data_IF_983669264737
#
_entry.id   IF_983669264737
#
_cell.length_a   1.000
_cell.length_b   1.000
_cell.length_c   1.000
_cell.angle_alpha   90.00
_cell.angle_beta   90.00
_cell.angle_gamma   90.00
#
_symmetry.space_group_name_H-M   'P 1'
#
loop_
_entity.id
_entity.type
_entity.pdbx_description
1 polymer ?
#
# COMPACT_ATOMS: atom_id res chain seq x y z
N UNK A 1 0.86 0.47 -21.27
CA UNK A 1 1.65 1.02 -20.21
C UNK A 1 1.49 0.15 -18.75
N UNK A 2 2.84 -0.20 -18.17
CA UNK A 2 2.58 -0.66 -16.85
C UNK A 2 2.28 0.49 -15.49
N UNK A 3 2.28 0.34 -14.75
CA UNK A 3 2.10 0.75 -13.26
C UNK A 3 3.12 1.71 -13.09
N UNK A 4 4.37 1.21 -12.98
CA UNK A 4 5.56 2.01 -13.02
C UNK A 4 5.73 2.52 -14.17
N UNK A 5 5.83 2.47 -15.52
CA UNK A 5 5.90 3.35 -16.40
C UNK A 5 4.98 4.62 -16.48
N UNK A 6 3.60 4.54 -15.50
CA UNK A 6 2.70 5.58 -15.60
C UNK A 6 2.49 6.53 -14.64
N UNK A 7 4.02 5.88 -13.45
CA UNK A 7 3.71 6.55 -12.20
C UNK A 7 5.47 7.74 -13.09
N UNK A 8 6.03 6.81 -13.39
CA UNK A 8 7.19 7.44 -14.12
C UNK A 8 6.86 8.72 -14.79
N UNK A 9 5.68 8.61 -16.01
CA UNK A 9 5.40 9.68 -16.99
C UNK A 9 4.82 10.19 -16.42
N UNK A 10 4.26 10.74 -15.28
CA UNK A 10 3.41 11.73 -14.10
C UNK A 10 4.68 12.47 -13.61
N UNK A 11 6.05 12.22 -13.35
CA UNK A 11 6.79 13.21 -13.04
C UNK A 11 6.80 14.50 -13.80
N UNK A 12 6.97 14.23 -15.16
CA UNK A 12 6.92 15.45 -15.82
C UNK A 12 6.05 16.26 -15.64
N UNK A 13 4.88 15.96 -16.18
CA UNK A 13 3.32 16.78 -15.66
C UNK A 13 3.32 17.06 -14.40
N UNK A 14 3.76 16.66 -13.42
CA UNK A 14 3.99 17.54 -12.25
C UNK A 14 4.90 18.39 -12.02
N UNK A 15 6.03 18.40 -12.64
CA UNK A 15 6.91 19.54 -12.96
C UNK A 15 6.40 20.68 -13.68
N UNK A 16 5.92 20.03 -14.98
CA UNK A 16 5.14 21.61 -15.65
C UNK A 16 4.13 22.30 -14.41
N UNK A 17 3.27 21.45 -13.94
CA UNK A 17 2.36 22.16 -13.30
C UNK A 17 2.57 22.62 -12.14
N UNK A 18 3.60 22.57 -11.55
CA UNK A 18 4.33 22.91 -10.30
C UNK A 18 3.96 22.41 -8.74
N UNK A 19 3.03 21.50 -8.88
CA UNK A 19 2.75 20.15 -8.12
C UNK A 19 3.69 19.83 -7.38
N UNK A 20 4.14 20.54 -6.19
CA UNK A 20 5.27 20.54 -5.30
C UNK A 20 4.84 19.34 -4.69
N UNK A 21 3.70 19.27 -4.12
CA UNK A 21 3.02 17.98 -3.15
C UNK A 21 3.32 16.51 -4.19
N UNK A 22 2.88 16.26 -5.13
CA UNK A 22 2.39 15.59 -6.41
C UNK A 22 4.09 15.49 -6.53
N UNK A 23 4.89 16.09 -6.68
CA UNK A 23 6.19 15.75 -7.14
C UNK A 23 7.06 14.90 -6.30
N UNK A 24 6.83 15.43 -4.78
CA UNK A 24 7.49 14.97 -4.09
C UNK A 24 7.11 13.48 -3.98
N UNK A 25 5.84 13.06 -3.77
CA UNK A 25 5.12 11.83 -3.62
C UNK A 25 5.66 10.99 -4.55
N UNK A 26 5.87 11.67 -6.10
CA UNK A 26 6.28 10.81 -7.14
C UNK A 26 7.86 10.62 -6.90
N UNK A 27 8.73 11.33 -7.04
CA UNK A 27 10.30 11.11 -6.47
C UNK A 27 10.05 10.00 -5.10
N UNK A 28 9.56 9.99 -4.34
CA UNK A 28 9.88 9.30 -2.98
C UNK A 28 9.09 7.89 -3.56
N UNK A 29 8.28 7.48 -4.76
CA UNK A 29 7.76 6.30 -5.14
C UNK A 29 8.92 5.84 -5.96
N UNK A 30 9.41 6.40 -6.68
CA UNK A 30 10.04 6.28 -7.77
C UNK A 30 11.57 5.50 -7.27
N UNK A 31 11.97 6.83 -5.90
CA UNK A 31 13.11 6.22 -5.10
C UNK A 31 12.95 5.08 -4.76
N UNK A 32 11.65 4.56 -4.13
CA UNK A 32 11.52 3.25 -3.30
C UNK A 32 11.27 2.29 -4.67
N UNK A 33 10.96 1.91 -5.88
CA UNK A 33 11.14 1.31 -6.61
C UNK A 33 12.65 1.35 -7.00
N UNK A 34 13.06 1.69 -7.22
CA UNK A 34 14.74 1.73 -7.17
C UNK A 34 15.10 0.77 -6.21
N UNK A 35 14.55 0.93 -4.58
CA UNK A 35 15.32 0.23 -3.78
C UNK A 35 15.03 -1.04 -3.82
N UNK A 36 13.50 -1.27 -4.18
CA UNK A 36 12.77 -2.38 -4.58
C UNK A 36 13.39 -3.29 -5.48
N UNK A 37 14.29 -2.56 -6.59
CA UNK A 37 14.78 -3.60 -7.51
C UNK A 37 16.09 -4.26 -6.99
N UNK A 38 16.70 -2.85 -6.26
CA UNK A 38 18.50 -3.02 -5.89
C UNK A 38 18.15 -4.60 -4.66
N UNK A 39 16.93 -4.16 -4.02
CA UNK A 39 17.04 -5.57 -2.61
C UNK A 39 16.59 -6.86 -3.60
N UNK A 40 16.24 -7.14 -4.53
CA UNK A 40 15.81 -8.13 -5.66
C UNK A 40 17.14 -8.59 -6.32
N UNK A 41 17.81 -7.68 -6.13
CA UNK A 41 18.81 -8.50 -7.11
C UNK A 41 19.21 -7.67 -8.38
N UNK A 42 18.23 -6.87 -8.48
CA UNK A 42 18.10 -6.43 -10.06
C UNK A 42 18.53 -5.29 -10.31
N UNK A 43 18.84 -4.66 -11.66
CA UNK A 43 19.32 -3.54 -12.26
C UNK A 43 18.52 -2.22 -11.18
N UNK A 44 19.08 -1.13 -10.84
CA UNK A 44 18.59 -0.18 -10.15
C UNK A 44 16.98 0.70 -11.20
N UNK A 45 17.26 0.74 -12.55
CA UNK A 45 16.39 1.08 -13.25
C UNK A 45 15.50 0.41 -13.83
N UNK A 46 15.60 -0.89 -13.72
CA UNK A 46 14.77 -2.31 -13.60
C UNK A 46 13.28 -1.70 -13.86
N UNK A 47 12.58 -2.50 -14.68
CA UNK A 47 10.71 -2.08 -14.30
C UNK A 47 10.39 -3.33 -13.09
N UNK A 48 9.98 -2.37 -12.19
CA UNK A 48 8.88 -3.52 -11.31
C UNK A 48 7.55 -3.72 -12.33
N UNK A 49 7.02 -5.32 -11.76
CA UNK A 49 5.45 -5.38 -12.41
C UNK A 49 4.65 -4.97 -11.62
N UNK A 50 3.39 -4.89 -11.94
CA UNK A 50 2.47 -4.02 -11.51
C UNK A 50 1.98 -4.61 -9.69
N UNK A 51 2.11 -5.62 -9.86
CA UNK A 51 2.35 -6.11 -8.50
C UNK A 51 3.13 -5.87 -7.49
N UNK A 52 4.48 -6.16 -7.96
CA UNK A 52 5.47 -5.09 -6.97
C UNK A 52 5.27 -4.02 -6.87
N UNK A 53 4.40 -3.31 -7.68
CA UNK A 53 4.69 -1.93 -7.57
C UNK A 53 3.05 -1.58 -6.52
N UNK A 54 2.35 -1.64 -6.77
CA UNK A 54 1.19 -2.27 -5.62
C UNK A 54 1.75 -2.75 -4.16
N UNK A 55 2.71 -3.22 -3.77
CA UNK A 55 3.40 -3.73 -2.67
C UNK A 55 4.31 -2.48 -2.62
N UNK A 56 5.14 -2.23 -3.11
CA UNK A 56 5.53 -0.33 -2.55
C UNK A 56 4.77 0.25 -2.29
N UNK A 57 3.69 0.64 -3.20
CA UNK A 57 3.03 1.41 -2.35
C UNK A 57 2.12 1.71 -0.99
N UNK A 58 1.85 -0.06 -1.35
CA UNK A 58 0.85 -0.67 -0.14
C UNK A 58 1.61 0.04 1.23
N UNK A 59 2.88 -0.23 1.19
CA UNK A 59 4.20 -0.08 2.05
C UNK A 59 4.27 1.16 2.53
N UNK A 60 4.25 2.28 1.74
CA UNK A 60 4.25 3.39 1.74
C UNK A 60 3.10 4.12 2.24
N UNK A 61 1.69 3.77 1.95
CA UNK A 61 0.90 4.10 2.96
C UNK A 61 0.89 3.59 4.03
N UNK A 62 1.37 2.69 4.33
CA UNK A 62 1.35 2.51 5.88
C UNK A 62 2.02 2.75 6.55
N UNK A 63 3.63 2.93 6.32
CA UNK A 63 4.60 3.71 6.78
C UNK A 63 3.75 5.55 6.82
N UNK A 64 3.22 6.07 5.88
CA UNK A 64 3.22 7.01 6.19
C UNK A 64 1.40 7.46 7.22
N UNK A 65 0.79 6.20 7.47
CA UNK A 65 -0.13 6.62 8.54
C UNK A 65 0.54 5.94 9.88
N UNK A 66 1.28 5.06 10.04
CA UNK A 66 2.31 4.94 10.98
C UNK A 66 3.33 6.99 11.63
N UNK A 67 3.75 7.26 10.81
CA UNK A 67 4.21 8.35 10.56
C UNK A 67 3.20 9.66 11.45
N UNK A 68 1.96 9.57 10.68
CA UNK A 68 0.57 10.65 10.88
C UNK A 68 0.58 10.34 12.33
N UNK A 69 0.64 8.62 12.76
CA UNK A 69 0.01 8.69 14.58
C UNK A 69 1.24 9.68 15.66
N UNK A 70 2.31 8.72 14.95
CA UNK A 70 3.37 9.27 16.10
C UNK A 70 3.68 11.14 16.17
N UNK A 71 3.36 11.51 14.91
CA UNK A 71 3.16 13.32 14.82
C UNK A 71 2.05 13.63 15.98
N UNK A 72 0.81 13.03 15.45
CA UNK A 72 -0.11 12.94 16.56
C UNK A 72 0.18 13.25 17.75
N UNK A 73 0.61 12.11 18.31
CA UNK A 73 1.26 11.93 19.78
C UNK A 73 2.43 13.04 20.04
N UNK A 74 2.70 13.29 19.29
CA UNK A 74 4.10 14.45 19.63
C UNK A 74 3.84 15.88 19.54
N UNK A 75 2.37 16.07 19.37
CA UNK A 75 1.70 17.27 19.23
C UNK A 75 2.50 18.41 17.34
N UNK A 76 3.01 17.51 16.79
CA UNK A 76 3.46 18.17 15.54
C UNK A 76 2.26 18.13 14.02
N UNK A 77 1.44 19.13 14.74
CA UNK A 77 0.17 19.76 13.66
C UNK A 77 0.62 19.93 12.44
N UNK A 78 1.64 20.40 12.55
CA UNK A 78 2.10 20.56 10.97
C UNK A 78 2.79 19.76 9.82
N UNK A 79 3.35 18.92 10.78
CA UNK A 79 3.70 17.65 10.21
C UNK A 79 2.92 16.39 9.62
N UNK A 80 1.69 16.28 10.39
CA UNK A 80 0.31 15.64 10.14
C UNK A 80 -0.11 16.02 8.96
N UNK A 81 -0.27 17.49 9.21
CA UNK A 81 -0.97 18.08 7.68
C UNK A 81 -0.60 17.42 6.42
N UNK A 82 0.90 17.89 6.10
CA UNK A 82 1.41 17.60 5.31
C UNK A 82 1.66 16.02 4.83
N UNK A 83 1.86 15.28 6.20
CA UNK A 83 1.72 13.59 6.02
C UNK A 83 0.53 13.67 4.98
N UNK A 84 -0.50 14.04 5.98
CA UNK A 84 -1.96 13.37 5.33
C UNK A 84 -2.20 14.15 4.01
N UNK A 85 -1.69 14.62 3.45
CA UNK A 85 -2.21 15.13 2.48
C UNK A 85 -1.10 14.87 1.51
N UNK A 86 -0.28 14.10 1.49
CA UNK A 86 0.74 13.17 0.46
C UNK A 86 0.30 11.49 0.81
N UNK A 87 0.03 11.39 1.67
CA UNK A 87 -1.09 9.93 1.75
C UNK A 87 -2.12 10.49 1.26
N UNK A 88 -3.27 10.73 0.51
CA UNK A 88 -4.12 10.94 -0.11
C UNK A 88 -3.46 10.81 -1.41
N UNK A 89 -2.69 11.38 -1.89
CA UNK A 89 -1.97 11.51 -3.49
C UNK A 89 -1.44 9.46 -3.53
N UNK A 90 -0.87 9.08 -2.47
CA UNK A 90 0.04 7.99 -2.49
C UNK A 90 -1.73 6.59 -2.39
N UNK A 91 -2.64 7.11 -2.10
CA UNK A 91 -3.67 5.96 -2.07
C UNK A 91 -4.67 6.37 -3.28
N UNK A 92 -4.21 7.05 -4.14
CA UNK A 92 -4.87 7.24 -5.76
C UNK A 92 -4.17 5.95 -6.71
N UNK A 93 -3.02 5.90 -6.36
CA UNK A 93 -2.37 4.49 -7.22
C UNK A 93 -2.75 3.06 -6.42
N UNK A 94 -3.29 2.87 -5.37
CA UNK A 94 -4.15 1.74 -5.12
C UNK A 94 -5.46 1.78 -5.40
N UNK A 95 -5.55 0.38 -6.04
CA UNK A 95 -6.98 -0.07 -6.60
C UNK A 95 -8.38 0.23 -5.17
N UNK A 96 -9.38 0.66 -5.41
CA UNK A 96 -10.41 0.66 -4.58
C UNK A 96 -10.20 -0.17 -3.17
N UNK A 97 -9.44 0.21 -2.29
CA UNK A 97 -9.39 -0.79 -1.13
C UNK A 97 -10.73 -1.15 -0.16
N UNK A 98 -11.03 -2.77 0.16
CA UNK A 98 -12.07 -2.93 0.40
C UNK A 98 -12.31 -2.47 1.83
N UNK A 99 -13.73 -2.32 1.83
CA UNK A 99 -14.01 -1.89 3.73
C UNK A 99 -13.78 -2.96 4.56
N UNK A 100 -14.17 -3.07 5.92
CA UNK A 100 -13.89 -3.97 6.54
C UNK A 100 -14.98 -5.18 6.59
N UNK A 101 -16.20 -4.66 5.99
CA UNK A 101 -17.68 -5.32 6.22
C UNK A 101 -17.67 -5.91 4.83
N UNK A 102 -16.75 -5.59 3.77
CA UNK A 102 -16.80 -6.18 2.27
C UNK A 102 -15.44 -7.22 2.63
N UNK A 103 -14.23 -7.08 3.08
CA UNK A 103 -13.44 -8.18 3.29
C UNK A 103 -14.08 -9.42 4.53
N UNK A 104 -15.02 -9.19 5.66
CA UNK A 104 -15.54 -9.97 6.21
C UNK A 104 -16.87 -11.01 5.39
N UNK A 105 -17.10 -10.13 4.47
CA UNK A 105 -18.09 -10.74 3.68
C UNK A 105 -17.41 -11.80 2.95
N UNK A 106 -16.34 -11.45 1.97
CA UNK A 106 -15.31 -12.25 1.35
C UNK A 106 -15.60 -13.26 2.19
N UNK A 107 -14.35 -13.07 3.26
CA UNK A 107 -13.73 -14.55 3.64
C UNK A 107 -15.00 -15.73 4.26
N UNK A 108 -15.82 -15.08 4.89
CA UNK A 108 -17.49 -16.06 5.13
C UNK A 108 -18.11 -16.91 4.08
N UNK A 109 -17.83 -16.00 2.71
CA UNK A 109 -17.83 -16.99 1.20
C UNK A 109 -16.97 -17.55 1.35
N UNK A 110 -16.09 -17.96 1.87
CA UNK A 110 -15.53 -19.47 1.65
C UNK A 110 -15.19 -20.48 2.37
N UNK A 111 -15.16 -21.65 2.35
CA UNK A 111 -15.71 -22.75 3.83
C UNK A 111 -14.11 -22.05 4.57
N UNK A 112 -14.78 -21.69 5.55
CA UNK A 112 -13.96 -21.52 6.81
C UNK A 112 -13.28 -22.91 7.39
N UNK A 113 -12.07 -22.78 7.48
CA UNK A 113 -11.17 -23.73 8.08
C UNK A 113 -11.38 -23.93 9.32
N UNK A 114 -10.42 -25.37 9.86
CA UNK A 114 -10.35 -25.22 11.63
C UNK A 114 -8.79 -24.62 12.01
N UNK A 115 -9.22 -24.22 13.37
CA UNK A 115 -8.16 -23.52 14.15
C UNK A 115 -6.34 -24.23 13.54
N UNK A 116 -6.70 -25.20 13.59
CA UNK A 116 -5.09 -25.87 13.25
C UNK A 116 -4.72 -25.57 11.82
N UNK A 117 -5.29 -25.62 10.59
CA UNK A 117 -5.21 -24.95 9.40
C UNK A 117 -5.23 -22.89 9.12
N UNK A 118 -5.46 -22.44 10.68
CA UNK A 118 -5.83 -20.79 10.09
C UNK A 118 -4.69 -20.65 9.41
N UNK A 119 -3.28 -20.49 9.28
CA UNK A 119 -2.58 -19.70 8.95
C UNK A 119 -2.07 -20.20 7.82
N UNK A 120 -2.95 -21.21 7.33
CA UNK A 120 -2.85 -21.78 6.05
C UNK A 120 -3.89 -20.65 5.29
N UNK A 121 -4.85 -21.22 5.74
CA UNK A 121 -6.23 -20.03 5.09
C UNK A 121 -5.97 -18.23 4.97
N UNK A 122 -5.22 -17.78 6.28
CA UNK A 122 -4.80 -16.35 6.20
C UNK A 122 -4.03 -16.28 5.02
N UNK A 123 -2.66 -17.32 5.12
CA UNK A 123 -1.90 -17.05 3.85
C UNK A 123 -2.49 -17.16 2.31
N UNK A 124 -3.46 -18.15 2.23
CA UNK A 124 -4.12 -18.12 1.02
C UNK A 124 -5.48 -16.98 0.28
N UNK A 125 -5.93 -16.00 1.52
CA UNK A 125 -6.33 -15.05 1.79
C UNK A 125 -6.01 -14.10 1.48
N UNK A 126 -4.64 -13.50 2.32
CA UNK A 126 -3.47 -12.47 2.06
C UNK A 126 -3.00 -12.46 0.59
N UNK A 127 -3.00 -13.21 -0.04
CA UNK A 127 -2.54 -13.42 -1.54
C UNK A 127 -3.88 -13.29 -2.52
N UNK A 128 -4.67 -13.82 -2.08
CA UNK A 128 -5.86 -13.45 -3.01
C UNK A 128 -6.13 -11.70 -3.00
N UNK A 129 -6.16 -11.29 -1.85
CA UNK A 129 -6.59 -9.91 -1.39
C UNK A 129 -5.94 -8.80 -1.72
N UNK A 130 -4.32 -9.07 -2.02
CA UNK A 130 -3.16 -8.44 -1.99
C UNK A 130 -3.28 -7.15 -2.77
N UNK A 131 -2.78 -5.95 -2.10
CA UNK A 131 -3.14 -4.84 -2.54
C UNK A 131 -4.64 -4.11 -3.11
N UNK A 132 -5.69 -5.35 -2.38
CA UNK A 132 -7.21 -4.93 -2.62
C UNK A 132 -7.64 -4.70 -1.43
N UNK A 133 -6.81 -5.26 -0.29
CA UNK A 133 -6.77 -4.91 1.48
C UNK A 133 -6.10 -4.93 2.51
N UNK A 134 -6.43 -3.94 3.00
CA UNK A 134 -5.19 -3.81 4.13
C UNK A 134 -4.72 -5.39 4.98
N UNK A 135 -3.63 -5.80 4.90
CA UNK A 135 -3.33 -6.90 5.19
C UNK A 135 -3.69 -7.35 7.00
N UNK A 136 -2.84 -5.81 7.34
CA UNK A 136 -3.67 -6.38 9.23
C UNK A 136 -4.86 -6.34 9.36
N UNK A 137 -5.76 -5.91 8.60
CA UNK A 137 -7.44 -5.57 9.06
C UNK A 137 -7.92 -7.24 8.41
N UNK A 138 -6.94 -7.90 7.57
CA UNK A 138 -7.73 -9.35 7.01
C UNK A 138 -7.22 -10.46 7.94
N UNK A 139 -6.02 -10.05 8.50
CA UNK A 139 -5.05 -11.01 9.78
C UNK A 139 -6.28 -10.59 11.13
N UNK A 140 -6.67 -9.38 11.34
CA UNK A 140 -7.66 -9.39 12.84
C UNK A 140 -8.59 -9.71 12.35
N UNK A 141 -9.42 -9.77 11.43
CA UNK A 141 -11.19 -10.50 10.93
C UNK A 141 -10.52 -12.28 10.78
N UNK A 142 -9.11 -12.48 10.63
CA UNK A 142 -10.11 -14.20 10.53
C UNK A 142 -9.49 -14.80 11.85
N UNK A 143 -8.47 -14.20 12.73
CA UNK A 143 -8.13 -14.22 13.92
C UNK A 143 -9.65 -14.25 14.78
N UNK A 144 -10.82 -13.63 14.62
CA UNK A 144 -11.66 -13.18 15.06
C UNK A 144 -12.93 -14.59 14.86
N UNK A 145 -12.84 -14.89 13.66
CA UNK A 145 -13.76 -15.48 12.60
C UNK A 145 -13.12 -16.97 13.01
N UNK A 146 -12.22 -17.43 12.84
CA UNK A 146 -11.26 -18.90 12.98
C UNK A 146 -10.88 -18.95 14.44
N UNK A 147 -11.64 -19.03 15.27
CA UNK A 147 -11.24 -19.35 16.45
C UNK A 147 -10.99 -20.59 17.24
#
# INVERSE_FOLDING_TARGET
MSLHQGIKSQLVGAMKAKDTLRLNVIRGLLASFTNEAIAKKRKPDEELSDDEVLIVISRAVKQRKDSIEQFEKGGRKDLVEVEKSELVILETYLPVQMSRDEIIVYIQSKPLPQASEKNKFLGVIMKELKGKADGSMVKEIIDTIVV
#
